data_IF_811185885747
#
_entry.id   IF_811185885747
#
_cell.length_a   1.000
_cell.length_b   1.000
_cell.length_c   1.000
_cell.angle_alpha   90.00
_cell.angle_beta   90.00
_cell.angle_gamma   90.00
#
_symmetry.space_group_name_H-M   'P 1'
#
loop_
_entity.id
_entity.type
_entity.pdbx_description
1 polymer ?
#
# COMPACT_ATOMS: atom_id res chain seq x y z
N UNK A 1 -2.52 30.27 -31.60
CA UNK A 1 -3.14 29.58 -30.30
C UNK A 1 -2.38 29.94 -29.22
N UNK A 2 -2.65 30.89 -28.40
CA UNK A 2 -2.27 31.47 -27.14
C UNK A 2 -1.86 30.31 -26.15
N UNK A 3 -0.89 30.19 -25.22
CA UNK A 3 -0.42 29.18 -24.52
C UNK A 3 -0.46 30.08 -23.76
N UNK A 4 -1.83 30.45 -23.04
CA UNK A 4 -1.69 31.35 -21.80
C UNK A 4 -1.65 30.17 -20.57
N UNK A 5 -0.47 29.78 -20.29
CA UNK A 5 -0.11 29.01 -18.64
C UNK A 5 -0.71 30.12 -17.89
N UNK A 6 -1.78 29.87 -17.62
CA UNK A 6 -2.21 30.33 -15.94
C UNK A 6 -1.25 30.02 -15.10
N UNK A 7 -0.54 30.83 -14.66
CA UNK A 7 0.25 30.46 -13.37
C UNK A 7 -0.59 31.62 -12.52
N UNK A 8 -1.83 31.08 -12.50
CA UNK A 8 -2.78 31.74 -11.41
C UNK A 8 -2.12 30.98 -10.34
N UNK A 9 -1.66 32.07 -9.58
CA UNK A 9 -1.51 31.88 -7.78
C UNK A 9 -2.61 31.84 -7.37
N UNK A 10 -3.56 30.53 -7.21
CA UNK A 10 -4.36 30.33 -7.37
C UNK A 10 -4.44 29.79 -5.11
N UNK A 11 -3.41 31.00 -4.41
CA UNK A 11 -3.66 30.54 -2.88
C UNK A 11 -4.78 29.83 -2.36
N UNK A 12 -5.05 28.25 -2.82
CA UNK A 12 -6.15 27.61 -2.25
C UNK A 12 -5.86 27.68 -0.43
N UNK A 13 -7.40 28.33 -0.33
CA UNK A 13 -7.06 28.34 1.25
C UNK A 13 -7.63 26.94 1.92
N UNK A 14 -7.06 27.13 3.25
CA UNK A 14 -7.07 25.81 3.99
C UNK A 14 -8.45 25.09 4.35
N UNK A 15 -8.53 24.17 3.80
CA UNK A 15 -9.99 23.80 3.98
C UNK A 15 -10.12 23.49 5.43
N UNK A 16 -11.55 23.64 6.28
CA UNK A 16 -12.05 23.38 7.89
C UNK A 16 -11.54 22.40 8.20
N UNK A 17 -12.41 21.10 7.48
CA UNK A 17 -11.86 19.63 7.58
C UNK A 17 -10.74 18.74 7.34
N UNK A 18 -9.65 19.53 6.85
CA UNK A 18 -8.34 19.15 6.28
C UNK A 18 -7.55 18.27 6.76
N UNK A 19 -7.42 17.21 5.97
CA UNK A 19 -6.96 15.89 6.51
C UNK A 19 -5.22 16.47 6.84
N UNK A 20 -5.08 15.61 8.29
CA UNK A 20 -3.82 15.88 8.82
C UNK A 20 -2.56 15.31 7.73
N UNK A 21 -1.65 16.10 7.46
CA UNK A 21 -0.42 15.50 6.67
C UNK A 21 0.18 14.09 7.06
N UNK A 22 0.18 13.83 8.03
CA UNK A 22 0.75 12.24 8.61
C UNK A 22 -0.61 11.44 8.65
N UNK A 23 -1.99 11.82 8.41
CA UNK A 23 -3.19 10.58 7.81
C UNK A 23 -3.37 10.76 6.73
N UNK A 24 -2.93 12.15 5.69
CA UNK A 24 -3.11 12.04 4.38
C UNK A 24 -2.17 10.58 3.72
N UNK A 25 -0.89 10.49 4.15
CA UNK A 25 0.40 9.95 3.80
C UNK A 25 -0.20 8.65 4.18
N UNK A 26 -0.25 8.41 5.70
CA UNK A 26 -0.85 6.44 5.98
C UNK A 26 -2.09 6.52 4.58
N UNK A 27 -2.74 7.57 4.92
CA UNK A 27 -4.42 7.45 3.55
C UNK A 27 -4.01 7.00 2.11
N UNK A 28 -2.94 8.02 1.57
CA UNK A 28 -2.44 7.40 0.15
C UNK A 28 -1.46 5.95 0.00
N UNK A 29 -0.36 5.78 1.05
CA UNK A 29 -0.23 4.66 1.25
C UNK A 29 -1.08 3.45 1.15
N UNK A 30 -1.95 3.12 1.77
CA UNK A 30 -3.00 2.46 1.57
C UNK A 30 -3.97 2.23 -0.02
N UNK A 31 -4.56 3.71 -0.54
CA UNK A 31 -5.05 4.29 -1.41
C UNK A 31 -4.32 3.64 -2.63
N UNK A 32 -2.77 3.66 -2.78
CA UNK A 32 -1.80 2.93 -4.10
C UNK A 32 -1.46 1.59 -3.53
N UNK A 33 -2.23 0.84 -2.65
CA UNK A 33 -1.92 -0.39 -2.19
C UNK A 33 -3.14 -0.69 -2.84
N UNK A 34 -4.28 -0.45 -2.77
CA UNK A 34 -5.25 -0.74 -2.94
C UNK A 34 -5.80 -0.65 -4.14
N UNK A 35 -5.10 0.08 -4.93
CA UNK A 35 -5.14 0.67 -6.85
C UNK A 35 -4.49 -0.39 -7.24
N UNK A 36 -3.40 -1.07 -6.82
CA UNK A 36 -2.40 -2.19 -7.15
C UNK A 36 -3.01 -3.30 -7.25
N UNK A 37 -4.12 -3.55 -6.42
CA UNK A 37 -5.10 -4.76 -6.59
C UNK A 37 -6.14 -5.03 -7.44
N UNK A 38 -6.58 -4.47 -8.21
CA UNK A 38 -7.61 -4.26 -9.10
C UNK A 38 -7.81 -5.75 -9.86
N UNK A 39 -6.50 -5.82 -10.19
CA UNK A 39 -6.42 -6.87 -11.27
C UNK A 39 -6.07 -8.57 -10.54
N UNK A 40 -5.85 -8.49 -9.10
CA UNK A 40 -5.65 -9.74 -7.98
C UNK A 40 -6.72 -10.01 -7.57
N UNK A 41 -7.01 -11.69 -7.77
CA UNK A 41 -8.46 -12.27 -7.09
C UNK A 41 -7.92 -12.00 -5.79
N UNK A 42 -9.01 -11.70 -4.47
CA UNK A 42 -8.75 -12.38 -3.44
C UNK A 42 -8.58 -13.80 -2.58
N UNK A 43 -8.98 -14.18 -1.65
CA UNK A 43 -9.12 -15.47 -1.15
C UNK A 43 -10.22 -16.06 -1.17
N UNK A 44 -11.29 -15.28 -1.95
CA UNK A 44 -12.54 -16.27 -2.48
C UNK A 44 -12.84 -16.01 -3.76
N UNK A 45 -11.74 -15.52 -4.32
CA UNK A 45 -11.25 -15.91 -6.21
C UNK A 45 -12.19 -15.19 -6.85
N UNK A 46 -12.55 -13.36 -6.05
CA UNK A 46 -13.37 -12.73 -6.79
C UNK A 46 -12.07 -11.62 -6.75
N UNK A 47 -12.53 -11.06 -7.87
CA UNK A 47 -12.11 -9.82 -8.24
C UNK A 47 -13.14 -8.89 -7.99
N UNK A 48 -12.42 -7.91 -6.74
CA UNK A 48 -13.44 -6.40 -6.34
C UNK A 48 -12.65 -5.31 -6.89
N UNK A 49 -13.74 -4.28 -7.14
CA UNK A 49 -12.45 -3.27 -8.22
C UNK A 49 -13.33 -1.98 -6.88
N UNK A 50 -13.54 -2.25 -5.71
CA UNK A 50 -14.28 -1.24 -4.84
C UNK A 50 -13.51 -1.67 -3.30
N UNK A 51 -12.28 -2.00 -3.15
CA UNK A 51 -11.82 -1.75 -2.09
C UNK A 51 -11.25 0.12 -1.18
N UNK A 52 -11.37 0.89 -2.29
CA UNK A 52 -11.55 2.13 -1.87
C UNK A 52 -12.41 2.51 -0.28
N UNK A 53 -13.63 1.93 -0.51
CA UNK A 53 -14.74 2.29 0.18
C UNK A 53 -13.92 2.32 2.05
N UNK A 54 -13.54 1.11 1.99
CA UNK A 54 -12.73 0.20 3.18
C UNK A 54 -11.66 0.93 3.66
N UNK A 55 -11.29 1.80 2.81
CA UNK A 55 -10.10 2.84 3.11
C UNK A 55 -10.71 3.66 3.83
N UNK A 56 -11.74 4.81 3.15
CA UNK A 56 -12.58 5.15 3.39
C UNK A 56 -12.99 5.44 5.07
N UNK A 57 -13.64 4.31 5.13
CA UNK A 57 -14.08 3.96 6.91
C UNK A 57 -13.09 3.60 7.56
N UNK A 58 -11.79 3.04 7.20
CA UNK A 58 -10.54 2.97 8.38
C UNK A 58 -9.75 4.23 8.84
N UNK A 59 -10.03 5.05 7.80
CA UNK A 59 -9.49 6.67 8.12
C UNK A 59 -10.61 7.40 8.54
N UNK A 60 -12.58 7.04 8.52
CA UNK A 60 -12.97 8.04 9.15
C UNK A 60 -13.57 8.62 8.27
N UNK A 61 -13.40 9.14 7.02
CA UNK A 61 -12.93 10.12 6.25
C UNK A 61 -14.37 10.12 4.97
N UNK A 62 -14.95 11.01 4.54
CA UNK A 62 -15.64 10.89 3.13
C UNK A 62 -15.22 11.62 2.31
N UNK A 63 -15.24 11.33 0.95
CA UNK A 63 -15.14 11.64 -0.44
C UNK A 63 -14.72 12.88 -0.92
N UNK A 64 -16.03 13.90 0.10
CA UNK A 64 -15.36 15.25 0.23
C UNK A 64 -14.40 15.89 0.99
N UNK A 65 -13.92 14.98 1.63
CA UNK A 65 -13.46 15.51 2.74
C UNK A 65 -12.02 15.19 1.90
N UNK A 66 -11.60 13.88 1.30
CA UNK A 66 -10.28 13.69 0.54
C UNK A 66 -10.38 14.75 -0.26
N UNK A 67 -11.10 14.77 -1.16
CA UNK A 67 -11.12 15.87 -2.67
C UNK A 67 -10.65 16.78 -1.80
N UNK A 68 -11.35 17.77 -0.81
CA UNK A 68 -10.64 19.17 -1.12
C UNK A 68 -9.37 18.99 -0.12
N UNK A 69 -8.83 17.63 0.46
CA UNK A 69 -7.80 18.24 1.23
C UNK A 69 -6.53 17.94 0.12
N UNK A 70 -6.54 17.31 -0.71
CA UNK A 70 -6.07 16.63 -2.20
C UNK A 70 -5.84 17.87 -2.76
N UNK A 71 -6.95 18.74 -2.90
CA UNK A 71 -6.94 19.56 -4.11
C UNK A 71 -5.81 20.70 -3.26
N UNK A 72 -6.16 21.19 -1.91
CA UNK A 72 -5.46 21.85 -1.14
C UNK A 72 -3.81 21.49 -1.57
N UNK A 73 -3.78 19.79 -1.03
CA UNK A 73 -2.32 19.92 -0.58
C UNK A 73 -1.23 19.74 -2.09
N UNK A 74 -2.20 18.93 -3.53
CA UNK A 74 -1.86 19.42 -5.22
C UNK A 74 -1.54 20.46 -5.41
N UNK A 75 -1.64 21.76 -4.78
CA UNK A 75 -1.50 23.01 -4.84
C UNK A 75 -0.33 23.56 -4.57
N UNK A 76 0.32 22.99 -3.55
CA UNK A 76 1.44 23.03 -2.80
C UNK A 76 2.51 21.69 -3.08
N UNK A 77 2.81 22.51 -4.70
CA UNK A 77 3.83 21.08 -5.65
C UNK A 77 5.12 20.67 -4.81
N UNK A 78 5.60 21.11 -3.64
CA UNK A 78 6.91 21.01 -2.95
C UNK A 78 6.37 20.00 -1.78
N UNK A 79 5.57 20.65 -1.07
CA UNK A 79 4.89 19.88 0.37
C UNK A 79 4.17 18.56 -0.32
N UNK A 80 3.55 18.30 -1.40
CA UNK A 80 2.78 17.50 -2.04
C UNK A 80 3.64 15.96 -2.31
N UNK A 81 5.25 16.70 -2.98
CA UNK A 81 6.11 15.90 -3.82
C UNK A 81 6.63 15.32 -2.81
N UNK A 82 6.93 15.77 -1.33
CA UNK A 82 7.55 15.20 -0.09
C UNK A 82 6.70 14.34 0.75
N UNK A 83 5.71 14.64 0.66
CA UNK A 83 4.00 13.74 1.07
C UNK A 83 4.39 12.41 0.21
N UNK A 84 4.42 12.72 -1.31
CA UNK A 84 5.03 11.34 -2.55
C UNK A 84 5.71 10.64 -1.99
N UNK A 85 6.92 11.43 -1.52
CA UNK A 85 8.30 10.39 -1.32
C UNK A 85 8.10 9.58 -0.28
N UNK A 86 7.47 10.19 1.29
CA UNK A 86 7.15 9.62 2.45
C UNK A 86 6.05 8.21 1.98
N UNK A 87 5.29 8.44 1.11
CA UNK A 87 4.22 7.35 0.78
C UNK A 87 4.90 6.42 0.03
N UNK A 88 5.56 6.47 -1.01
CA UNK A 88 6.85 5.56 -1.64
C UNK A 88 7.57 4.87 -0.31
N UNK A 89 8.08 5.23 0.25
CA UNK A 89 9.16 5.15 1.70
C UNK A 89 8.66 4.08 2.29
N UNK A 90 6.64 4.16 2.61
CA UNK A 90 6.40 3.19 3.59
C UNK A 90 5.67 2.08 2.34
N UNK A 91 5.68 2.13 1.53
CA UNK A 91 5.03 1.18 0.31
C UNK A 91 6.58 0.01 -0.03
N UNK A 92 7.87 0.71 -0.43
CA UNK A 92 9.19 0.13 -0.47
C UNK A 92 9.52 -0.71 0.88
N UNK A 93 9.31 -0.30 2.26
CA UNK A 93 9.52 -0.82 3.44
C UNK A 93 8.47 -1.84 3.74
N UNK A 94 6.77 -1.99 3.38
CA UNK A 94 6.07 -2.94 3.44
C UNK A 94 6.54 -4.12 2.46
N UNK A 95 7.06 -3.71 1.29
CA UNK A 95 7.32 -4.96 0.00
C UNK A 95 8.47 -5.42 0.91
N UNK A 96 9.90 -5.28 1.41
CA UNK A 96 10.98 -5.97 2.25
C UNK A 96 10.47 -6.35 3.37
N UNK A 97 9.36 -6.02 4.54
CA UNK A 97 9.31 -7.05 5.21
C UNK A 97 8.29 -8.30 4.79
N UNK A 98 7.15 -8.00 3.71
CA UNK A 98 6.28 -9.23 3.25
C UNK A 98 7.26 -10.23 2.43
N UNK A 99 8.70 -9.56 1.62
CA UNK A 99 9.85 -10.21 0.70
C UNK A 99 10.48 -11.39 1.91
N UNK A 100 10.59 -11.04 2.83
CA UNK A 100 12.03 -11.27 4.23
C UNK A 100 11.13 -12.37 4.94
N UNK A 101 9.56 -12.07 5.23
CA UNK A 101 8.41 -13.54 5.70
C UNK A 101 8.17 -14.20 4.26
N UNK A 102 8.22 -13.82 3.21
CA UNK A 102 8.03 -15.06 2.70
C UNK A 102 9.64 -15.90 2.52
N UNK A 103 10.84 -15.29 2.23
CA UNK A 103 12.25 -15.80 2.23
C UNK A 103 11.80 -16.99 3.59
N UNK A 104 11.53 -16.49 4.89
CA UNK A 104 11.89 -17.39 5.86
C UNK A 104 10.91 -18.54 6.15
N UNK A 105 9.76 -18.00 5.36
CA UNK A 105 8.72 -19.47 5.23
C UNK A 105 9.09 -20.56 4.09
N UNK A 106 9.35 -19.89 3.07
CA UNK A 106 10.50 -20.81 2.03
C UNK A 106 11.35 -21.46 2.72
N UNK A 107 12.52 -21.04 3.80
CA UNK A 107 13.54 -21.64 3.98
C UNK A 107 12.77 -22.90 5.47
N UNK A 108 11.47 -22.28 6.01
CA UNK A 108 11.46 -22.89 6.77
C UNK A 108 10.21 -24.36 5.97
N UNK A 109 9.49 -24.39 4.98
CA UNK A 109 9.01 -25.39 4.66
C UNK A 109 10.24 -26.49 3.95
N UNK A 110 10.80 -26.07 3.31
CA UNK A 110 12.47 -26.63 2.69
C UNK A 110 12.99 -27.76 3.48
N UNK A 111 13.33 -27.13 4.68
CA UNK A 111 14.23 -27.63 5.60
C UNK A 111 12.92 -28.48 6.59
N UNK A 112 12.08 -28.52 6.69
CA UNK A 112 10.64 -29.57 6.75
C UNK A 112 10.38 -30.54 6.35
N UNK A 113 10.60 -30.41 4.85
CA UNK A 113 10.79 -31.67 3.88
C UNK A 113 11.87 -32.17 3.65
N UNK A 114 12.82 -31.50 3.80
CA UNK A 114 14.58 -32.36 3.95
C UNK A 114 14.69 -33.16 5.35
N UNK A 115 13.88 -32.43 6.26
CA UNK A 115 14.03 -33.72 7.52
C UNK A 115 12.99 -34.55 7.55
N UNK A 116 11.54 -34.56 6.88
CA UNK A 116 10.78 -35.88 6.73
C UNK A 116 11.62 -36.85 5.49
N UNK A 117 12.38 -36.38 4.75
CA UNK A 117 13.08 -36.98 3.70
C UNK A 117 14.12 -38.06 4.64
N UNK A 118 14.91 -37.65 5.14
CA UNK A 118 16.10 -38.06 6.29
C UNK A 118 15.42 -38.86 6.98
N UNK A 119 13.90 -38.79 8.04
CA UNK A 119 13.74 -39.39 8.92
C UNK A 119 12.96 -40.78 8.02
N UNK A 120 12.39 -40.32 7.38
CA UNK A 120 12.18 -41.83 6.08
C UNK A 120 13.21 -42.75 5.84
N UNK A 121 14.56 -42.10 5.01
CA UNK A 121 15.67 -43.26 4.83
C UNK A 121 15.94 -43.45 5.82
N UNK A 122 16.39 -42.90 7.08
CA UNK A 122 16.68 -43.21 8.62
C UNK A 122 15.91 -44.71 9.13
N UNK A 123 14.84 -44.23 8.90
CA UNK A 123 14.02 -45.69 9.59
C UNK A 123 13.47 -46.94 8.33
N UNK A 124 14.29 -46.43 7.08
CA UNK A 124 13.86 -47.69 6.07
C UNK A 124 15.27 -48.38 6.47
N UNK A 125 16.19 -47.57 7.09
CA UNK A 125 17.53 -48.85 7.21
C UNK A 125 17.93 -49.49 8.60
N UNK A 126 16.91 -49.03 9.43
CA UNK A 126 16.82 -49.82 10.53
C UNK A 126 15.67 -50.94 10.49
N UNK A 127 15.04 -51.37 9.31
CA UNK A 127 13.75 -52.15 9.18
C UNK A 127 14.47 -53.58 8.09
N UNK A 128 16.27 -53.65 8.10
CA UNK A 128 16.39 -54.38 7.04
C UNK A 128 17.80 -54.99 8.67
#
# INVERSE_FOLDING_TARGET
MLLACCTSNTKYEKPKNLIPKDSMIALLTDMYIVASTKNIKNKLLKRDENYTFLIYEKYKIDTTRFNLSNVYYTSKVEEYGDMLKEVKKNIDSLERIYMDKSKIQDTVSNNSSKNNIKNKLQKNKLEK
#
